data_IF_601540588015
#
_entry.id   IF_601540588015
#
_cell.length_a   1.000
_cell.length_b   1.000
_cell.length_c   1.000
_cell.angle_alpha   90.00
_cell.angle_beta   90.00
_cell.angle_gamma   90.00
#
_symmetry.space_group_name_H-M   'P 1'
#
loop_
_entity.id
_entity.type
_entity.pdbx_description
1 polymer ?
#
# COMPACT_ATOMS: atom_id res chain seq x y z
N UNK A 1 -14.02 9.05 -24.40
CA UNK A 1 -14.45 10.22 -24.25
C UNK A 1 -14.70 10.74 -22.98
N UNK A 2 -13.87 10.68 -22.05
CA UNK A 2 -14.04 11.71 -20.68
C UNK A 2 -14.99 12.51 -21.19
N UNK A 3 -16.08 12.95 -20.99
CA UNK A 3 -17.12 13.95 -20.32
C UNK A 3 -16.10 14.95 -19.69
N UNK A 4 -15.57 16.11 -19.73
CA UNK A 4 -15.35 17.22 -18.89
C UNK A 4 -16.27 17.68 -18.22
N UNK A 5 -15.70 17.35 -17.23
CA UNK A 5 -17.00 17.45 -15.78
C UNK A 5 -16.51 19.34 -15.52
N UNK A 6 -17.37 20.15 -16.53
CA UNK A 6 -17.27 21.61 -15.73
C UNK A 6 -17.28 22.30 -14.90
N UNK A 7 -16.44 23.06 -14.39
CA UNK A 7 -17.10 23.93 -12.69
C UNK A 7 -18.84 24.08 -13.37
N UNK A 8 -19.26 23.88 -11.99
CA UNK A 8 -20.77 24.45 -11.71
C UNK A 8 -21.08 25.81 -12.41
N UNK A 9 -21.74 26.11 -13.30
CA UNK A 9 -22.00 27.49 -14.07
C UNK A 9 -22.60 28.37 -12.85
N UNK A 10 -22.22 29.43 -12.75
CA UNK A 10 -22.67 30.29 -11.74
C UNK A 10 -23.93 30.73 -11.19
N UNK A 11 -24.82 29.93 -11.95
CA UNK A 11 -26.58 30.07 -11.62
C UNK A 11 -26.86 28.72 -10.78
N UNK A 12 -25.61 27.79 -10.90
CA UNK A 12 -25.73 26.53 -9.83
C UNK A 12 -25.35 26.99 -8.58
N UNK A 13 -24.09 27.74 -8.28
CA UNK A 13 -23.49 27.85 -7.21
C UNK A 13 -24.54 28.87 -6.61
N UNK A 14 -25.34 30.06 -7.40
CA UNK A 14 -26.49 30.43 -6.87
C UNK A 14 -27.66 29.69 -6.24
N UNK A 15 -28.40 29.37 -6.76
CA UNK A 15 -29.48 28.28 -6.44
C UNK A 15 -29.05 27.57 -5.25
N UNK A 16 -27.99 26.99 -5.50
CA UNK A 16 -27.56 26.29 -4.13
C UNK A 16 -27.02 27.08 -2.84
N UNK A 17 -26.57 28.06 -3.07
CA UNK A 17 -26.32 29.43 -1.62
C UNK A 17 -27.75 29.47 -1.25
N UNK A 18 -28.56 29.60 -2.25
CA UNK A 18 -30.09 30.20 -2.03
C UNK A 18 -31.00 29.06 -1.08
N UNK A 19 -30.67 28.16 -1.54
CA UNK A 19 -31.25 26.58 -0.91
C UNK A 19 -30.52 26.47 0.57
N UNK A 20 -29.45 26.74 0.63
CA UNK A 20 -28.74 26.09 2.12
C UNK A 20 -27.96 27.41 2.78
N UNK A 21 -29.26 28.47 2.42
CA UNK A 21 -29.00 29.53 3.48
C UNK A 21 -27.23 29.98 3.39
N UNK A 22 -26.75 29.76 2.69
CA UNK A 22 -25.03 30.51 2.59
C UNK A 22 -24.66 31.20 1.31
N UNK A 23 -23.66 32.03 1.92
CA UNK A 23 -22.98 33.05 0.47
C UNK A 23 -22.66 32.02 -0.80
N UNK A 24 -22.30 32.47 -1.42
CA UNK A 24 -22.28 31.80 -3.18
C UNK A 24 -21.26 31.63 -3.20
N UNK A 25 -20.22 32.09 -2.74
CA UNK A 25 -18.72 32.30 -2.34
C UNK A 25 -18.47 30.71 -1.14
N UNK A 26 -19.36 30.74 -0.37
CA UNK A 26 -19.15 29.24 0.29
C UNK A 26 -19.62 28.21 -0.49
N UNK A 27 -19.88 28.13 -1.70
CA UNK A 27 -20.31 26.97 -2.62
C UNK A 27 -18.75 26.52 -3.06
N UNK A 28 -18.41 25.57 -2.87
CA UNK A 28 -17.29 24.74 -3.81
C UNK A 28 -18.17 23.66 -4.07
N UNK A 29 -17.49 23.44 -5.58
CA UNK A 29 -17.16 22.86 -6.73
C UNK A 29 -15.79 21.42 -6.44
N UNK A 30 -16.45 20.04 -6.24
CA UNK A 30 -15.34 19.23 -6.42
C UNK A 30 -15.57 18.24 -7.98
N UNK A 31 -15.25 19.09 -8.49
CA UNK A 31 -15.52 18.17 -9.85
C UNK A 31 -14.05 17.55 -10.14
N UNK A 32 -14.62 16.15 -11.48
CA UNK A 32 -13.74 15.32 -11.87
C UNK A 32 -11.93 15.43 -11.88
N UNK A 33 -11.15 15.34 -11.87
CA UNK A 33 -9.70 15.45 -11.62
C UNK A 33 -8.82 13.98 -12.00
N UNK A 34 -7.56 14.54 -12.48
CA UNK A 34 -6.78 13.72 -12.99
C UNK A 34 -6.41 12.18 -11.66
N UNK A 35 -6.22 12.71 -11.23
CA UNK A 35 -5.95 12.11 -9.32
C UNK A 35 -6.59 12.75 -8.24
N UNK A 36 -6.74 12.14 -7.40
CA UNK A 36 -7.42 12.26 -6.08
C UNK A 36 -6.42 13.51 -5.54
N UNK A 37 -5.34 13.58 -5.31
CA UNK A 37 -4.30 14.94 -4.82
C UNK A 37 -4.65 16.34 -5.62
N UNK A 38 -5.10 16.66 -6.45
CA UNK A 38 -5.99 17.73 -7.27
C UNK A 38 -7.21 18.10 -6.38
N UNK A 39 -7.53 17.32 -5.91
CA UNK A 39 -8.74 18.04 -4.71
C UNK A 39 -8.01 19.03 -3.82
N UNK A 40 -7.51 18.97 -3.03
CA UNK A 40 -6.90 19.71 -1.87
C UNK A 40 -6.35 20.99 -3.16
N UNK A 41 -5.77 21.33 -3.91
CA UNK A 41 -5.43 22.33 -4.50
C UNK A 41 -6.49 23.10 -5.01
N UNK A 42 -7.64 22.34 -5.67
CA UNK A 42 -8.78 22.87 -6.47
C UNK A 42 -9.61 23.13 -5.09
N UNK A 43 -10.09 22.55 -3.97
CA UNK A 43 -11.00 23.47 -3.27
C UNK A 43 -10.02 24.64 -2.48
N UNK A 44 -8.61 24.76 -2.05
CA UNK A 44 -8.15 25.81 -1.75
C UNK A 44 -7.83 26.91 -2.82
N UNK A 45 -8.03 26.72 -4.51
CA UNK A 45 -8.17 27.98 -5.38
C UNK A 45 -9.60 28.38 -5.46
N UNK A 46 -10.47 27.78 -4.74
CA UNK A 46 -11.98 28.42 -4.79
C UNK A 46 -11.88 29.01 -3.30
N UNK A 47 -10.76 29.28 -2.34
CA UNK A 47 -11.04 29.95 -1.69
C UNK A 47 -11.72 28.89 -0.12
N UNK A 48 -11.42 27.77 -0.15
CA UNK A 48 -12.16 27.20 0.82
C UNK A 48 -10.93 26.94 2.14
N UNK A 49 -9.92 26.83 1.87
CA UNK A 49 -9.13 27.63 3.91
C UNK A 49 -9.09 28.63 4.47
N UNK A 50 -9.35 29.74 3.58
CA UNK A 50 -9.80 31.22 4.26
C UNK A 50 -11.20 31.04 4.57
N UNK A 51 -12.39 30.29 3.88
CA UNK A 51 -13.35 30.73 4.71
C UNK A 51 -13.71 29.75 5.90
N UNK A 52 -12.62 28.65 6.07
CA UNK A 52 -12.82 27.85 7.18
C UNK A 52 -11.99 28.18 8.42
N UNK A 53 -10.83 29.13 8.15
CA UNK A 53 -10.25 30.07 8.65
C UNK A 53 -11.09 31.24 9.30
N UNK A 54 -11.73 31.59 8.09
CA UNK A 54 -12.76 32.75 8.86
C UNK A 54 -13.82 32.34 9.84
N UNK A 55 -14.35 31.25 9.57
CA UNK A 55 -15.81 30.65 9.92
C UNK A 55 -15.47 30.37 11.36
N UNK A 56 -14.29 29.21 11.56
CA UNK A 56 -14.07 28.83 12.93
C UNK A 56 -13.39 29.71 13.61
N UNK A 57 -12.79 31.21 13.24
CA UNK A 57 -11.73 31.91 13.91
C UNK A 57 -10.56 31.48 13.92
N UNK A 58 -10.07 30.54 13.11
CA UNK A 58 -8.28 30.53 13.45
C UNK A 58 -7.27 31.06 13.06
N UNK A 59 -6.79 31.46 14.33
CA UNK A 59 -5.19 32.25 13.49
C UNK A 59 -4.09 31.20 13.08
N UNK A 60 -4.61 30.79 12.51
CA UNK A 60 -3.83 29.47 11.38
C UNK A 60 -3.11 30.26 10.40
N UNK A 61 -1.75 30.59 10.10
CA UNK A 61 -0.70 30.95 9.34
C UNK A 61 -1.23 30.35 8.08
N UNK A 62 -1.00 31.00 6.71
CA UNK A 62 -1.04 30.71 5.28
C UNK A 62 0.24 30.08 5.04
N UNK A 63 0.23 28.05 4.92
CA UNK A 63 1.27 27.64 4.46
C UNK A 63 1.04 27.34 3.06
N UNK A 64 1.55 28.51 2.66
CA UNK A 64 2.15 28.93 1.03
C UNK A 64 3.36 27.66 1.01
N UNK A 65 3.98 27.65 1.85
CA UNK A 65 5.27 26.33 1.20
C UNK A 65 4.51 24.77 1.31
N UNK A 66 4.06 24.53 1.93
CA UNK A 66 2.83 23.55 2.03
C UNK A 66 2.39 23.31 0.65
N UNK A 67 1.66 23.93 0.05
CA UNK A 67 0.88 23.87 -0.83
C UNK A 67 1.74 24.00 -2.22
N UNK A 68 2.41 24.55 -2.28
CA UNK A 68 3.95 24.15 -3.23
C UNK A 68 4.66 22.63 -3.22
N UNK A 69 4.50 22.00 -2.07
CA UNK A 69 5.24 20.57 -2.30
C UNK A 69 3.92 20.25 -2.93
N UNK A 70 2.98 20.39 -2.16
CA UNK A 70 1.59 19.63 -2.39
C UNK A 70 1.48 19.35 -4.53
N UNK A 71 1.65 20.50 -5.38
CA UNK A 71 1.19 20.85 -6.02
C UNK A 71 2.91 20.34 -6.90
N UNK A 72 3.71 20.27 -6.57
CA UNK A 72 4.65 19.46 -7.29
C UNK A 72 4.94 18.24 -6.82
N UNK A 73 4.11 17.32 -5.92
CA UNK A 73 3.58 16.22 -6.06
C UNK A 73 2.88 15.55 -6.77
N UNK A 74 1.97 16.21 -6.98
CA UNK A 74 0.43 16.27 -7.65
C UNK A 74 0.98 16.18 -9.30
N UNK A 75 2.01 17.65 -9.74
CA UNK A 75 2.11 17.18 -10.81
C UNK A 75 3.29 15.89 -11.19
N UNK A 76 3.72 15.73 -9.85
CA UNK A 76 4.99 14.36 -10.19
C UNK A 76 3.76 13.04 -10.60
N UNK A 77 2.96 13.06 -9.63
CA UNK A 77 2.08 11.64 -9.54
C UNK A 77 1.43 11.96 -11.43
N UNK A 78 0.55 12.91 -11.81
CA UNK A 78 0.72 13.10 -13.37
C UNK A 78 1.64 12.78 -14.52
N UNK A 79 2.63 12.43 -14.19
CA UNK A 79 3.81 12.33 -14.98
C UNK A 79 4.49 11.05 -14.90
N UNK A 80 3.86 10.02 -13.93
CA UNK A 80 4.92 8.77 -13.73
C UNK A 80 4.75 8.11 -14.95
N UNK A 81 6.38 7.91 -15.17
CA UNK A 81 6.60 7.40 -16.69
C UNK A 81 7.40 6.07 -16.74
N UNK A 82 7.92 6.02 -15.29
CA UNK A 82 8.49 4.37 -15.00
C UNK A 82 6.97 3.83 -14.76
N UNK A 83 7.55 2.58 -14.67
CA UNK A 83 6.72 1.52 -14.55
C UNK A 83 7.37 0.79 -13.76
N UNK A 84 6.83 -0.09 -11.87
CA UNK A 84 7.45 -1.19 -11.25
C UNK A 84 6.30 -1.95 -10.87
N UNK A 85 6.65 -2.96 -10.67
CA UNK A 85 5.60 -4.32 -10.14
C UNK A 85 6.15 -4.58 -9.47
N UNK A 86 5.54 -4.94 -7.94
CA UNK A 86 5.68 -5.61 -6.71
C UNK A 86 4.77 -6.45 -7.24
N UNK A 87 5.23 -7.73 -6.48
CA UNK A 87 4.52 -9.22 -5.56
C UNK A 87 4.19 -8.43 -4.51
N UNK A 88 2.71 -8.99 -3.94
CA UNK A 88 2.38 -8.81 -2.65
C UNK A 88 1.93 -10.31 -2.06
N UNK A 89 2.92 -11.03 -1.45
CA UNK A 89 2.61 -12.53 -1.30
C UNK A 89 1.98 -12.39 0.12
N UNK A 90 0.70 -12.63 0.18
CA UNK A 90 -0.34 -12.62 1.41
C UNK A 90 -1.31 -14.02 1.32
N UNK A 91 -2.28 -13.61 2.46
CA UNK A 91 -3.57 -14.10 2.34
C UNK A 91 -4.34 -13.42 2.04
N UNK A 92 -5.94 -13.56 1.40
CA UNK A 92 -6.92 -13.06 0.81
C UNK A 92 -6.71 -12.24 0.13
N UNK A 93 -5.88 -12.20 -0.92
CA UNK A 93 -5.60 -11.13 -2.17
C UNK A 93 -6.62 -10.70 -2.98
N UNK A 94 -7.77 -11.52 -2.72
CA UNK A 94 -9.23 -11.18 -3.19
C UNK A 94 -9.67 -9.71 -2.71
N UNK A 95 -9.30 -9.44 -1.10
CA UNK A 95 -9.98 -8.46 -0.30
C UNK A 95 -8.50 -7.52 -0.45
N UNK A 96 -8.58 -6.83 -1.23
CA UNK A 96 -8.19 -5.23 -1.16
C UNK A 96 -7.86 -4.64 0.00
N UNK A 97 -8.93 -4.18 0.62
CA UNK A 97 -9.04 -3.33 1.49
C UNK A 97 -8.60 -3.90 2.95
N UNK A 98 -8.21 -5.10 2.89
CA UNK A 98 -7.54 -5.61 4.10
C UNK A 98 -5.54 -5.14 4.46
N UNK A 99 -5.48 -4.83 3.02
CA UNK A 99 -3.77 -4.03 3.14
C UNK A 99 -3.95 -2.52 2.62
N UNK A 100 -4.68 -1.92 2.57
CA UNK A 100 -5.21 -0.44 2.08
C UNK A 100 -4.11 0.17 2.29
N UNK A 101 -3.47 0.51 3.46
CA UNK A 101 -2.82 0.77 4.18
C UNK A 101 -1.24 0.62 3.57
N UNK A 102 -1.32 -0.67 3.21
CA UNK A 102 0.16 -1.12 2.83
C UNK A 102 0.28 -0.27 1.22
N UNK A 103 -1.10 -0.78 0.62
CA UNK A 103 -0.98 -0.07 -0.71
C UNK A 103 -1.01 1.30 -0.66
N UNK A 104 -1.30 1.60 -0.02
CA UNK A 104 -1.50 3.54 0.06
C UNK A 104 0.48 3.55 0.00
N UNK A 105 0.93 3.00 1.49
CA UNK A 105 1.98 3.15 1.90
C UNK A 105 3.22 2.86 0.55
N UNK A 106 3.31 1.77 -0.39
CA UNK A 106 3.57 1.88 -1.48
C UNK A 106 3.10 2.59 -2.76
N UNK A 107 2.25 2.98 -2.57
CA UNK A 107 1.56 4.16 -3.94
C UNK A 107 2.63 5.64 -3.65
N UNK A 108 2.75 5.93 -2.02
CA UNK A 108 3.31 7.12 -1.87
C UNK A 108 4.90 6.71 -1.62
N UNK A 109 5.59 5.71 -1.77
CA UNK A 109 6.79 5.43 -2.24
C UNK A 109 7.19 5.86 -3.57
N UNK A 110 6.34 4.72 -4.30
CA UNK A 110 6.20 4.95 -5.80
C UNK A 110 6.01 6.47 -6.40
N UNK A 111 5.52 7.49 -5.89
CA UNK A 111 5.51 8.93 -5.96
C UNK A 111 6.63 9.73 -5.91
N UNK A 112 7.01 9.27 -5.21
CA UNK A 112 8.27 9.91 -4.63
C UNK A 112 9.58 9.54 -5.22
N UNK A 113 9.46 7.67 -5.51
CA UNK A 113 10.33 7.52 -6.60
C UNK A 113 10.05 7.47 -8.30
N UNK A 114 9.14 8.46 -8.56
CA UNK A 114 9.09 9.02 -9.86
C UNK A 114 8.40 7.27 -11.05
N UNK A 115 7.84 6.62 -9.56
CA UNK A 115 7.19 5.31 -10.33
C UNK A 115 5.71 5.06 -9.87
N UNK A 116 5.80 4.64 -11.18
CA UNK A 116 3.85 3.95 -11.61
C UNK A 116 3.85 2.60 -10.90
N UNK A 117 3.15 2.36 -10.09
CA UNK A 117 3.37 1.34 -8.98
C UNK A 117 2.02 0.16 -9.53
N UNK A 118 3.01 -0.81 -9.92
CA UNK A 118 1.84 -2.24 -10.29
C UNK A 118 1.97 -3.24 -8.98
N UNK A 119 0.85 -3.74 -8.39
CA UNK A 119 0.72 -4.54 -7.65
C UNK A 119 0.18 -5.93 -8.02
N UNK A 120 1.37 -7.19 -8.26
CA UNK A 120 0.69 -8.61 -8.18
C UNK A 120 0.31 -8.94 -7.04
N UNK A 121 -0.84 -9.62 -7.35
CA UNK A 121 -1.39 -10.52 -5.56
C UNK A 121 -0.83 -11.88 -6.25
N UNK A 122 -0.26 -12.30 -4.82
CA UNK A 122 -0.09 -13.26 -5.10
C UNK A 122 -0.26 -14.54 -3.42
N UNK A 123 -1.23 -15.35 -3.50
CA UNK A 123 -1.66 -16.16 -3.00
C UNK A 123 -0.51 -16.75 -2.48
N UNK A 124 -0.10 -16.84 -1.20
CA UNK A 124 1.01 -17.14 -0.68
C UNK A 124 0.94 -19.09 -0.61
N UNK A 125 -0.04 -19.59 -0.49
CA UNK A 125 -0.44 -21.16 -0.28
C UNK A 125 0.42 -21.24 -1.55
N UNK A 126 -0.16 -20.77 -3.29
CA UNK A 126 -0.08 -21.52 -4.34
C UNK A 126 1.51 -21.32 -4.40
N UNK A 127 2.75 -20.78 -3.62
CA UNK A 127 4.50 -20.78 -4.44
C UNK A 127 4.74 -22.22 -2.97
N UNK A 128 3.81 -22.97 -2.24
CA UNK A 128 4.57 -23.95 -1.39
C UNK A 128 4.90 -25.08 -2.69
N UNK A 129 5.93 -26.29 -2.19
CA UNK A 129 6.65 -27.06 -3.16
C UNK A 129 5.35 -28.50 -3.77
N UNK A 130 4.70 -28.22 -2.36
CA UNK A 130 2.98 -29.55 -3.02
C UNK A 130 2.52 -29.04 -3.84
N UNK A 131 1.93 -27.99 -3.94
CA UNK A 131 1.09 -27.24 -4.85
C UNK A 131 1.63 -27.59 -6.66
N UNK A 132 3.20 -27.17 -6.94
CA UNK A 132 3.40 -27.91 -7.59
C UNK A 132 2.80 -29.08 -8.42
N UNK A 133 2.61 -30.50 -7.41
CA UNK A 133 2.05 -31.34 -8.19
C UNK A 133 0.44 -31.31 -7.76
N UNK A 134 -0.16 -30.49 -7.19
CA UNK A 134 -1.59 -30.34 -6.86
C UNK A 134 -2.59 -29.48 -7.13
N UNK A 135 -2.11 -28.20 -7.99
CA UNK A 135 -2.46 -27.45 -8.35
C UNK A 135 -1.21 -26.68 -9.11
N UNK A 136 -0.72 -27.41 -10.48
CA UNK A 136 0.72 -27.12 -11.06
C UNK A 136 0.79 -25.51 -11.91
N UNK A 137 -0.97 -25.43 -12.71
CA UNK A 137 -0.95 -23.93 -13.05
C UNK A 137 -0.92 -23.05 -12.27
N UNK A 138 -1.65 -23.27 -11.58
CA UNK A 138 -1.57 -21.65 -10.56
C UNK A 138 -0.33 -21.77 -9.94
N UNK A 139 0.50 -22.31 -9.52
CA UNK A 139 1.87 -23.24 -8.89
C UNK A 139 2.53 -22.17 -9.63
N UNK A 140 2.65 -22.23 -10.91
CA UNK A 140 3.43 -21.71 -12.78
C UNK A 140 3.31 -20.19 -12.26
N UNK A 141 1.79 -19.85 -12.28
CA UNK A 141 1.12 -18.58 -12.42
C UNK A 141 1.78 -17.89 -11.50
N UNK A 142 1.62 -17.95 -10.20
CA UNK A 142 2.20 -16.87 -9.18
C UNK A 142 3.73 -17.26 -8.57
N UNK A 143 4.15 -18.01 -9.17
CA UNK A 143 5.96 -18.38 -9.25
C UNK A 143 5.82 -17.07 -10.20
N UNK A 144 5.30 -17.27 -11.70
CA UNK A 144 5.96 -16.51 -12.81
C UNK A 144 5.97 -14.53 -12.34
N UNK A 145 4.38 -14.76 -11.35
CA UNK A 145 4.64 -13.30 -10.89
C UNK A 145 5.74 -12.62 -10.24
N UNK A 146 5.73 -13.85 -8.94
CA UNK A 146 7.01 -13.48 -8.08
C UNK A 146 8.35 -13.27 -8.93
N UNK A 147 8.95 -14.07 -9.65
CA UNK A 147 9.94 -13.88 -11.06
C UNK A 147 9.70 -12.78 -11.31
N UNK A 148 8.76 -12.35 -12.10
CA UNK A 148 8.35 -10.95 -13.03
C UNK A 148 8.83 -10.21 -12.06
N UNK A 149 8.41 -9.62 -11.30
CA UNK A 149 8.29 -8.16 -10.32
C UNK A 149 9.65 -7.68 -9.41
N UNK A 150 9.94 -6.29 -9.60
CA UNK A 150 11.09 -5.82 -9.37
C UNK A 150 11.77 -5.95 -7.83
N UNK A 151 9.84 -6.27 -6.89
CA UNK A 151 10.28 -6.31 -5.83
C UNK A 151 8.95 -7.42 -5.17
N UNK A 152 9.33 -7.87 -3.85
CA UNK A 152 8.63 -8.79 -3.41
C UNK A 152 7.98 -7.76 -1.88
N UNK A 153 7.14 -8.15 -1.50
CA UNK A 153 6.10 -7.40 -0.24
C UNK A 153 5.51 -8.73 0.52
N UNK A 154 5.63 -8.96 1.66
CA UNK A 154 5.33 -9.73 2.87
C UNK A 154 4.55 -9.29 3.83
N UNK A 155 3.19 -9.19 3.68
CA UNK A 155 2.36 -8.21 4.78
C UNK A 155 2.41 -8.91 5.67
N UNK A 156 1.96 -8.36 6.95
CA UNK A 156 1.47 -8.92 8.73
C UNK A 156 0.43 -10.06 8.09
N UNK A 157 -0.36 -10.61 9.44
CA UNK A 157 -1.01 -11.50 8.94
C UNK A 157 -0.98 -12.62 10.27
N UNK A 158 -2.31 -13.46 10.60
CA UNK A 158 -1.78 -14.34 11.68
C UNK A 158 -2.26 -15.85 10.95
N UNK A 159 -1.72 -16.88 11.56
CA UNK A 159 -1.87 -18.08 11.61
C UNK A 159 -1.05 -18.87 10.67
N UNK A 160 -1.48 -20.25 10.41
CA UNK A 160 -0.30 -20.84 9.92
C UNK A 160 -0.53 -21.20 8.03
N UNK A 161 -1.64 -20.57 7.74
CA UNK A 161 -1.67 -20.66 6.45
C UNK A 161 -1.19 -20.08 5.44
N UNK A 162 -0.24 -20.58 4.47
CA UNK A 162 0.45 -19.99 3.27
C UNK A 162 1.65 -19.39 4.34
N UNK A 163 2.40 -19.71 5.35
CA UNK A 163 3.73 -19.50 6.03
C UNK A 163 4.73 -20.38 5.25
N UNK A 164 4.30 -21.40 4.80
CA UNK A 164 5.78 -21.97 3.83
C UNK A 164 5.97 -21.55 2.68
N UNK A 165 5.05 -21.09 1.80
CA UNK A 165 4.83 -20.32 0.25
C UNK A 165 5.45 -19.12 0.48
N UNK A 166 5.36 -18.46 1.68
CA UNK A 166 5.65 -16.67 2.10
C UNK A 166 7.48 -17.26 1.99
N UNK A 167 7.72 -18.09 3.10
CA UNK A 167 9.54 -18.47 3.33
C UNK A 167 9.84 -18.91 1.96
N UNK A 168 9.23 -19.68 0.98
CA UNK A 168 9.93 -19.61 -0.17
C UNK A 168 10.10 -18.48 -1.15
N UNK A 169 9.04 -17.39 -1.33
CA UNK A 169 9.44 -16.70 -1.71
C UNK A 169 10.09 -15.26 -1.27
N UNK A 170 10.44 -15.42 0.37
CA UNK A 170 11.97 -14.57 0.97
C UNK A 170 12.82 -15.81 0.81
N UNK A 171 13.16 -16.87 0.53
CA UNK A 171 14.58 -17.57 0.09
C UNK A 171 14.82 -17.02 -1.32
N UNK A 172 13.54 -17.32 -2.27
CA UNK A 172 14.23 -16.72 -3.60
C UNK A 172 14.54 -15.35 -3.89
N UNK A 173 13.72 -14.31 -3.33
CA UNK A 173 14.79 -13.18 -2.82
C UNK A 173 16.07 -12.98 -2.59
N UNK A 174 15.97 -13.96 -1.46
CA UNK A 174 17.44 -13.67 -0.87
C UNK A 174 18.76 -14.32 -1.98
N UNK A 175 17.95 -15.69 -2.56
CA UNK A 175 18.81 -16.24 -3.69
C UNK A 175 19.17 -15.27 -4.61
N UNK A 176 18.49 -14.40 -5.45
CA UNK A 176 18.23 -13.92 -6.49
C UNK A 176 18.87 -12.45 -6.41
N UNK A 177 18.87 -11.86 -4.92
CA UNK A 177 19.20 -10.50 -4.87
C UNK A 177 17.71 -9.59 -5.32
N UNK A 178 16.83 -10.26 -4.94
CA UNK A 178 15.39 -9.61 -5.48
C UNK A 178 15.59 -8.59 -4.31
N UNK A 179 14.84 -7.27 -4.26
CA UNK A 179 14.40 -6.33 -3.29
C UNK A 179 13.20 -6.91 -2.36
N UNK A 180 13.07 -7.45 -1.25
CA UNK A 180 11.99 -7.98 0.24
C UNK A 180 11.91 -6.93 0.99
N UNK A 181 10.81 -7.11 1.22
CA UNK A 181 10.12 -6.19 2.63
C UNK A 181 9.05 -7.15 3.15
N UNK A 182 9.94 -7.37 4.45
CA UNK A 182 8.74 -8.40 5.20
C UNK A 182 8.19 -7.28 5.99
N UNK A 183 6.96 -7.08 6.52
CA UNK A 183 6.70 -6.17 7.23
C UNK A 183 5.56 -7.57 8.65
N UNK A 184 5.95 -7.29 10.12
CA UNK A 184 5.04 -8.45 11.40
C UNK A 184 5.77 -9.73 10.70
N UNK A 185 5.08 -10.03 10.79
CA UNK A 185 4.51 -11.64 9.90
C UNK A 185 6.08 -12.10 8.72
N UNK A 186 5.76 -11.23 7.96
CA UNK A 186 6.68 -10.78 6.88
C UNK A 186 8.38 -10.98 7.07
N UNK A 187 8.56 -10.00 8.30
CA UNK A 187 9.58 -10.23 8.68
C UNK A 187 10.11 -11.36 9.49
N UNK A 188 9.36 -11.82 10.24
CA UNK A 188 9.49 -13.29 11.06
C UNK A 188 9.99 -14.25 9.82
N UNK A 189 9.17 -14.42 9.28
CA UNK A 189 9.07 -15.07 7.84
C UNK A 189 11.05 -14.96 7.58
N UNK A 190 10.76 -14.22 6.50
CA UNK A 190 12.48 -14.25 6.31
C UNK A 190 13.64 -14.39 7.61
N UNK A 191 13.57 -14.17 9.05
CA UNK A 191 14.40 -14.70 9.91
C UNK A 191 14.37 -16.50 10.32
N UNK A 192 13.11 -16.36 9.81
CA UNK A 192 12.74 -17.95 9.89
C UNK A 192 13.39 -18.97 8.92
N UNK A 193 13.53 -18.38 7.77
CA UNK A 193 14.27 -18.83 6.25
C UNK A 193 15.45 -18.82 6.63
N UNK A 194 16.31 -17.83 6.60
CA UNK A 194 17.52 -17.45 7.41
C UNK A 194 18.00 -18.46 8.00
N UNK A 195 17.17 -18.74 9.12
CA UNK A 195 17.63 -19.74 10.51
C UNK A 195 17.79 -20.95 9.27
N UNK A 196 16.76 -21.19 8.65
CA UNK A 196 16.60 -22.60 8.30
C UNK A 196 17.95 -22.85 7.23
N UNK A 197 18.23 -22.06 6.32
CA UNK A 197 18.85 -22.07 5.09
C UNK A 197 20.25 -21.76 5.53
N UNK A 198 20.46 -20.30 5.73
CA UNK A 198 21.91 -20.10 6.01
C UNK A 198 22.45 -20.77 7.32
N UNK A 199 22.02 -20.64 8.36
CA UNK A 199 22.63 -20.98 9.39
C UNK A 199 22.66 -22.88 9.91
N UNK A 200 22.01 -23.64 8.86
CA UNK A 200 21.58 -24.25 9.02
C UNK A 200 21.18 -25.63 10.24
N UNK A 201 19.53 -24.47 10.62
CA UNK A 201 19.02 -24.67 11.41
C UNK A 201 17.71 -25.44 11.61
N UNK A 202 17.83 -26.28 10.93
CA UNK A 202 16.92 -27.37 10.47
C UNK A 202 15.68 -27.25 11.33
N UNK A 203 14.72 -27.45 11.16
CA UNK A 203 13.55 -26.82 11.90
C UNK A 203 13.30 -25.82 12.40
N UNK A 204 14.12 -25.13 12.47
CA UNK A 204 13.89 -23.13 12.76
C UNK A 204 12.58 -22.92 12.81
N UNK A 205 11.95 -22.33 13.80
CA UNK A 205 10.86 -22.25 13.72
C UNK A 205 10.47 -20.91 14.66
N UNK A 206 8.93 -20.36 14.40
CA UNK A 206 8.53 -19.38 15.44
C UNK A 206 7.28 -20.26 16.49
N UNK A 207 8.02 -20.06 17.60
CA UNK A 207 7.38 -20.49 18.95
C UNK A 207 5.19 -20.26 18.82
N UNK A 208 5.37 -19.15 18.10
CA UNK A 208 3.38 -19.42 17.54
C UNK A 208 3.28 -20.34 16.53
N UNK A 209 4.18 -20.70 15.99
CA UNK A 209 3.92 -21.83 14.80
C UNK A 209 3.80 -23.18 15.18
N UNK A 210 4.77 -23.06 16.22
CA UNK A 210 5.80 -24.57 16.72
C UNK A 210 6.56 -24.48 18.37
N UNK A 211 5.61 -24.72 18.60
CA UNK A 211 6.04 -24.59 20.29
C UNK A 211 7.09 -25.23 20.57
N UNK A 212 6.72 -26.70 20.11
CA UNK A 212 8.12 -27.68 20.13
C UNK A 212 9.86 -27.66 19.53
N UNK A 213 9.32 -26.68 18.28
CA UNK A 213 10.70 -25.91 17.76
C UNK A 213 11.63 -26.37 18.39
N UNK A 214 12.63 -27.28 17.45
CA UNK A 214 14.18 -27.30 17.87
C UNK A 214 15.09 -26.34 17.99
N UNK A 215 14.44 -24.96 17.08
CA UNK A 215 15.33 -24.05 17.03
C UNK A 215 14.49 -22.88 16.90
N UNK A 216 14.41 -22.12 18.29
CA UNK A 216 13.12 -21.09 18.23
C UNK A 216 13.80 -19.61 18.02
N UNK A 217 13.43 -19.43 16.34
CA UNK A 217 13.93 -18.50 15.73
C UNK A 217 13.15 -17.02 16.04
N UNK A 218 11.75 -17.02 16.20
CA UNK A 218 10.88 -16.24 16.47
C UNK A 218 10.21 -16.52 17.87
N UNK A 219 10.28 -15.61 19.28
CA UNK A 219 9.60 -16.46 20.04
C UNK A 219 9.11 -15.18 21.29
N UNK A 220 7.79 -15.58 21.68
CA UNK A 220 7.05 -14.53 22.13
C UNK A 220 7.93 -13.72 23.42
N UNK A 221 7.51 -12.61 23.50
CA UNK A 221 8.13 -11.70 24.73
C UNK A 221 8.32 -12.43 25.75
N UNK A 222 9.19 -12.60 26.73
CA UNK A 222 9.02 -12.68 28.37
C UNK A 222 8.01 -12.11 29.05
N UNK A 223 7.25 -13.29 29.86
CA UNK A 223 5.96 -12.28 30.77
C UNK A 223 7.10 -11.44 31.57
N UNK A 224 6.17 -9.69 31.84
CA UNK A 224 7.43 -8.99 32.72
C UNK A 224 7.46 -7.70 31.35
N UNK A 225 7.55 -7.78 30.69
CA UNK A 225 7.54 -6.17 29.74
C UNK A 225 6.15 -6.04 29.48
N UNK A 226 5.62 -5.82 30.13
CA UNK A 226 3.97 -5.92 30.43
C UNK A 226 3.80 -3.59 30.80
#
# INVERSE_FOLDING_TARGET
KAGSCQQPQTKVKEKLSSFCHVEPSHVFSAHDVPNIYHVALMLNEQGASEMMKDRFLMDIPTTKPLLDDWRAMTARVDNLNTELRIAMVGKYTGLSDSYLSVIKALQHAGFNAGAKLHIDWVEAEYLEPHQAKENPEKHAEYWQMVKNADGVLVPGGFGHRGVEGKMCAARHCRETGKPYLGICLGLQIAVIDFARDVLGKAGANSTEFDEDTPHPAVIFMPEGSR
#
